data_IF_812120955511
#
_entry.id   IF_812120955511
#
_cell.length_a   1.000
_cell.length_b   1.000
_cell.length_c   1.000
_cell.angle_alpha   90.00
_cell.angle_beta   90.00
_cell.angle_gamma   90.00
#
_symmetry.space_group_name_H-M   'P 1'
#
loop_
_entity.id
_entity.type
_entity.pdbx_description
1 polymer ?
#
# COMPACT_ATOMS: atom_id res chain seq x y z
N UNK A 1 17.47 14.62 -25.19
CA UNK A 1 17.18 15.12 -23.60
C UNK A 1 17.41 14.00 -23.19
N UNK A 2 18.21 14.18 -22.01
CA UNK A 2 18.48 13.18 -21.03
C UNK A 2 17.91 13.33 -20.13
N UNK A 3 16.89 12.79 -19.43
CA UNK A 3 16.30 12.85 -18.51
C UNK A 3 16.85 12.43 -17.53
N UNK A 4 16.84 13.34 -16.55
CA UNK A 4 18.09 12.99 -15.35
C UNK A 4 17.63 12.17 -14.34
N UNK A 5 17.94 11.15 -13.85
CA UNK A 5 17.68 9.56 -13.22
C UNK A 5 17.76 10.07 -11.65
N UNK A 6 17.16 9.52 -11.06
CA UNK A 6 16.70 10.03 -9.87
C UNK A 6 16.44 8.46 -8.86
N UNK A 7 17.28 8.55 -7.46
CA UNK A 7 17.14 7.11 -7.08
C UNK A 7 15.59 7.32 -6.33
N UNK A 8 15.14 6.55 -5.95
CA UNK A 8 13.59 6.27 -4.86
C UNK A 8 14.12 4.82 -4.57
N UNK A 9 13.48 5.01 -3.25
CA UNK A 9 13.14 3.38 -2.57
C UNK A 9 11.55 3.60 -2.44
N UNK A 10 11.23 1.95 -2.61
CA UNK A 10 9.68 1.80 -2.29
C UNK A 10 9.91 0.64 -1.69
N UNK A 11 9.20 0.81 -0.37
CA UNK A 11 8.84 -0.16 0.56
C UNK A 11 7.59 -0.64 0.45
N UNK A 12 7.01 -1.98 0.89
CA UNK A 12 6.03 -2.73 0.99
C UNK A 12 6.31 -3.66 2.82
N UNK A 13 5.56 -3.79 3.86
CA UNK A 13 4.97 -4.39 4.44
C UNK A 13 4.52 -5.41 4.85
N UNK A 14 4.19 -6.48 4.30
CA UNK A 14 2.85 -7.45 4.58
C UNK A 14 3.13 -8.15 6.12
N UNK A 15 2.17 -9.13 6.33
CA UNK A 15 1.81 -9.59 7.71
C UNK A 15 3.08 -10.05 8.09
N UNK A 16 3.74 -11.13 7.15
CA UNK A 16 4.61 -12.18 7.06
C UNK A 16 5.75 -11.83 6.50
N UNK A 17 6.17 -11.23 5.73
CA UNK A 17 7.44 -10.57 5.04
C UNK A 17 7.47 -8.93 4.66
N UNK A 18 8.51 -7.95 4.99
CA UNK A 18 8.79 -7.11 3.73
C UNK A 18 9.97 -6.89 3.17
N UNK A 19 9.68 -6.08 2.47
CA UNK A 19 10.55 -5.84 1.01
C UNK A 19 10.51 -4.37 0.69
N UNK A 20 12.01 -3.91 0.84
CA UNK A 20 12.71 -2.55 0.39
C UNK A 20 12.92 -2.91 -0.87
N UNK A 21 12.94 -2.22 -2.45
CA UNK A 21 13.50 -1.77 -3.26
C UNK A 21 14.03 -0.36 -4.10
N UNK A 22 15.27 -0.53 -3.90
CA UNK A 22 15.67 0.97 -4.93
C UNK A 22 15.45 0.58 -5.81
N UNK A 23 15.24 1.90 -6.24
CA UNK A 23 14.68 2.11 -7.94
C UNK A 23 15.16 3.54 -8.51
N UNK A 24 15.92 3.17 -9.96
CA UNK A 24 16.10 4.19 -10.72
C UNK A 24 15.32 4.78 -11.58
N UNK A 25 14.57 6.07 -11.57
CA UNK A 25 13.11 6.55 -12.23
C UNK A 25 13.58 7.94 -12.87
N UNK A 26 12.96 8.51 -13.79
CA UNK A 26 13.71 9.79 -14.66
C UNK A 26 12.80 10.57 -13.76
N UNK A 27 13.87 11.54 -13.42
CA UNK A 27 13.11 13.01 -12.58
C UNK A 27 11.98 13.22 -13.22
N UNK A 28 10.76 13.77 -12.07
CA UNK A 28 9.16 13.80 -12.73
C UNK A 28 8.37 12.70 -12.97
N UNK A 29 8.84 11.68 -12.68
CA UNK A 29 8.34 10.40 -12.56
C UNK A 29 7.08 10.44 -11.14
N UNK A 30 5.79 10.27 -11.37
CA UNK A 30 5.14 10.05 -10.50
C UNK A 30 5.02 8.93 -9.45
N UNK A 31 4.30 8.96 -8.45
CA UNK A 31 4.46 8.28 -6.75
C UNK A 31 3.57 6.71 -7.93
N UNK A 32 2.45 6.40 -8.50
CA UNK A 32 2.07 5.54 -8.93
C UNK A 32 3.15 4.69 -10.38
N UNK A 33 3.60 5.97 -10.87
CA UNK A 33 4.67 5.22 -11.78
C UNK A 33 6.14 4.61 -11.36
N UNK A 34 6.75 5.65 -10.05
CA UNK A 34 7.79 4.58 -9.51
C UNK A 34 7.50 3.36 -9.17
N UNK A 35 6.39 3.29 -8.12
CA UNK A 35 5.69 2.22 -7.84
C UNK A 35 5.41 0.74 -8.88
N UNK A 36 4.83 1.10 -10.19
CA UNK A 36 4.82 0.00 -11.05
C UNK A 36 6.38 -0.16 -11.62
N UNK A 37 7.25 1.20 -11.61
CA UNK A 37 8.87 0.30 -11.90
C UNK A 37 10.04 -0.04 -11.10
N UNK A 38 9.15 -0.44 -9.66
CA UNK A 38 9.59 -0.62 -8.53
C UNK A 38 10.03 -2.51 -9.08
N UNK A 39 8.53 -2.95 -9.18
CA UNK A 39 8.52 -4.43 -9.30
C UNK A 39 8.37 -4.73 -8.39
N UNK A 40 7.19 -4.27 -7.46
CA UNK A 40 7.07 -4.37 -6.15
C UNK A 40 5.54 -5.17 -6.06
N UNK A 41 4.95 -5.26 -7.55
CA UNK A 41 3.51 -5.80 -7.77
C UNK A 41 3.99 -7.42 -8.04
N UNK A 42 5.77 -7.83 -8.52
CA UNK A 42 5.91 -9.33 -8.64
C UNK A 42 6.22 -9.84 -7.49
N UNK A 43 6.95 -9.20 -6.51
CA UNK A 43 6.62 -9.71 -5.34
C UNK A 43 5.69 -10.01 -3.94
N UNK A 44 4.85 -9.28 -4.90
CA UNK A 44 3.39 -9.26 -3.98
C UNK A 44 2.27 -8.76 -4.58
N UNK A 45 1.64 -10.40 -5.82
CA UNK A 45 0.81 -10.31 -6.73
C UNK A 45 -0.12 -9.92 -6.24
N UNK A 46 -0.87 -10.09 -5.13
CA UNK A 46 -1.83 -9.94 -4.25
C UNK A 46 -2.23 -8.13 -3.68
N UNK A 47 -0.95 -7.17 -4.02
CA UNK A 47 -1.15 -6.12 -3.31
C UNK A 47 -2.05 -5.38 -4.79
N UNK A 48 -2.96 -5.13 -4.37
CA UNK A 48 -3.56 -3.53 -5.52
C UNK A 48 -2.56 -2.33 -5.60
N UNK A 49 -1.64 -2.55 -6.42
CA UNK A 49 -0.54 -1.12 -6.62
C UNK A 49 -1.59 0.04 -7.48
N UNK A 50 -2.83 0.10 -8.02
CA UNK A 50 -3.63 0.69 -8.31
C UNK A 50 -4.32 1.96 -7.51
N UNK A 51 -5.24 1.32 -6.33
CA UNK A 51 -5.87 1.75 -5.12
C UNK A 51 -4.98 1.83 -3.46
N UNK A 52 -3.57 1.16 -3.67
CA UNK A 52 -2.99 1.39 -2.18
C UNK A 52 -3.00 2.72 -1.80
N UNK A 53 -2.99 3.26 -0.56
CA UNK A 53 -2.48 4.28 0.24
C UNK A 53 -1.03 3.93 0.38
N UNK A 54 -0.76 5.38 -0.03
CA UNK A 54 1.09 5.51 -0.06
C UNK A 54 1.20 6.72 0.21
N UNK A 55 2.78 6.50 1.27
CA UNK A 55 2.79 7.56 1.42
C UNK A 55 4.77 7.90 1.52
N UNK A 56 5.02 9.37 1.86
CA UNK A 56 6.34 9.65 1.73
C UNK A 56 6.91 10.22 2.95
N UNK A 57 7.40 9.18 3.88
CA UNK A 57 8.32 10.08 4.91
C UNK A 57 7.07 9.84 6.10
N UNK A 58 6.28 8.71 6.37
CA UNK A 58 5.18 8.80 7.14
C UNK A 58 4.10 10.00 7.03
N UNK A 59 3.95 10.37 5.85
CA UNK A 59 2.77 11.62 4.94
C UNK A 59 2.24 10.66 3.92
N UNK A 60 0.67 10.69 4.20
CA UNK A 60 -0.10 9.52 3.14
C UNK A 60 0.17 11.60 2.06
N UNK A 61 -0.06 10.46 0.92
CA UNK A 61 0.07 11.22 -0.10
C UNK A 61 -1.58 11.10 -0.92
N UNK A 62 -2.27 12.18 -0.81
CA UNK A 62 -3.87 11.99 -1.60
C UNK A 62 -3.51 11.79 -3.08
N UNK A 63 -2.78 12.38 -3.71
CA UNK A 63 -2.46 12.41 -5.37
C UNK A 63 -1.65 11.16 -5.60
N UNK A 64 -1.29 10.37 -5.58
CA UNK A 64 -0.05 10.14 -5.94
C UNK A 64 -0.02 9.21 -7.61
N UNK A 65 -0.81 9.82 -8.33
CA UNK A 65 -1.13 9.80 -9.82
C UNK A 65 -0.28 11.32 -10.44
N UNK A 66 -0.71 11.67 -9.59
CA UNK A 66 0.07 13.28 -10.40
C UNK A 66 1.50 13.99 -9.42
N UNK A 67 1.56 13.47 -8.17
CA UNK A 67 2.62 14.08 -7.25
C UNK A 67 3.89 13.12 -7.91
N UNK A 68 5.14 14.17 -8.50
CA UNK A 68 6.24 13.78 -8.86
C UNK A 68 6.74 13.31 -7.44
N UNK A 69 7.83 12.17 -7.33
CA UNK A 69 9.28 11.52 -7.08
C UNK A 69 10.04 12.44 -6.83
N UNK A 70 11.21 12.57 -5.80
CA UNK A 70 12.21 13.31 -5.71
C UNK A 70 13.66 12.40 -5.26
N UNK A 71 14.52 12.57 -5.41
CA UNK A 71 15.50 11.71 -5.01
C UNK A 71 15.85 11.12 -3.94
N UNK A 72 16.08 10.32 -3.15
CA UNK A 72 16.32 9.72 -1.81
C UNK A 72 14.19 9.83 -1.24
N UNK A 73 13.02 9.91 -1.92
CA UNK A 73 12.13 9.87 -1.66
C UNK A 73 12.07 8.24 -1.17
N UNK A 74 11.28 7.88 0.12
CA UNK A 74 10.97 6.44 0.43
C UNK A 74 9.57 6.22 0.51
N UNK A 75 9.19 5.45 -0.59
CA UNK A 75 7.35 5.63 -1.28
C UNK A 75 7.04 4.09 -0.42
N UNK A 76 6.38 4.12 0.84
CA UNK A 76 5.68 3.28 1.98
C UNK A 76 4.48 2.84 1.34
N UNK A 77 4.17 2.04 0.88
CA UNK A 77 2.87 1.45 0.83
C UNK A 77 2.07 0.78 1.88
N UNK A 78 0.99 1.54 2.44
CA UNK A 78 0.41 1.13 3.57
C UNK A 78 -0.99 0.02 2.92
N UNK A 79 -0.85 -1.14 3.97
CA UNK A 79 -2.29 -2.01 3.67
C UNK A 79 -3.57 -1.42 4.22
N UNK A 80 -4.66 -1.88 3.05
CA UNK A 80 -5.81 -1.42 3.51
C UNK A 80 -6.37 -1.76 4.78
N UNK A 81 -7.42 -1.57 5.91
CA UNK A 81 -8.38 -2.03 6.31
C UNK A 81 -8.61 -3.20 6.17
N UNK A 82 -8.84 -4.41 6.27
CA UNK A 82 -9.35 -5.55 5.86
C UNK A 82 -10.66 -5.84 6.06
N UNK A 83 -11.22 -4.93 7.44
CA UNK A 83 -12.11 -5.26 8.04
C UNK A 83 -12.92 -3.70 7.86
N UNK A 84 -14.31 -3.73 7.78
CA UNK A 84 -15.40 -2.80 8.11
C UNK A 84 -15.71 -3.34 9.48
N UNK A 85 -15.59 -2.40 10.57
CA UNK A 85 -15.99 -2.35 11.93
C UNK A 85 -17.40 -2.54 11.89
N UNK A 86 -17.98 -2.80 11.17
CA UNK A 86 -19.56 -2.78 11.47
C UNK A 86 -20.09 -4.33 10.95
N UNK A 87 -19.24 -4.86 10.34
CA UNK A 87 -19.51 -5.92 9.14
C UNK A 87 -19.16 -7.14 10.48
N UNK A 88 -18.08 -6.86 11.25
CA UNK A 88 -17.41 -7.73 12.07
C UNK A 88 -18.22 -7.53 13.67
N UNK A 89 -18.93 -6.51 13.81
CA UNK A 89 -19.95 -6.78 15.11
C UNK A 89 -20.90 -7.48 14.62
N UNK A 90 -21.81 -6.89 13.27
CA UNK A 90 -22.86 -7.94 13.02
C UNK A 90 -22.52 -9.63 13.30
N UNK A 91 -21.18 -10.06 12.73
CA UNK A 91 -21.06 -11.36 12.98
C UNK A 91 -21.33 -11.51 14.09
N UNK A 92 -20.50 -11.16 15.26
CA UNK A 92 -20.01 -11.65 16.44
C UNK A 92 -21.16 -11.13 17.42
N UNK A 93 -22.40 -10.64 17.09
CA UNK A 93 -24.13 -10.39 17.94
C UNK A 93 -24.51 -11.55 17.08
N UNK A 94 -24.37 -12.09 15.81
CA UNK A 94 -25.08 -13.37 15.40
C UNK A 94 -25.05 -14.34 16.19
N UNK A 95 -23.28 -14.72 15.84
CA UNK A 95 -22.98 -15.91 16.94
C UNK A 95 -23.11 -15.56 18.40
N UNK A 96 -23.29 -14.77 18.97
CA UNK A 96 -23.62 -14.47 20.14
C UNK A 96 -25.36 -15.12 21.07
N UNK A 97 -26.31 -14.70 19.65
CA UNK A 97 -27.54 -15.07 19.77
C UNK A 97 -27.35 -16.52 19.27
N UNK A 98 -26.99 -16.98 18.65
CA UNK A 98 -27.34 -18.61 18.39
C UNK A 98 -26.49 -19.07 19.34
N UNK A 99 -25.63 -18.87 20.22
CA UNK A 99 -25.49 -20.15 20.89
C UNK A 99 -26.11 -19.84 22.09
N UNK A 100 -26.78 -18.71 22.26
CA UNK A 100 -28.15 -18.64 23.33
C UNK A 100 -29.31 -19.48 22.61
N UNK A 101 -29.74 -19.77 21.95
CA UNK A 101 -30.79 -20.25 21.52
C UNK A 101 -30.47 -21.45 21.16
N UNK A 102 -28.83 -22.28 20.99
CA UNK A 102 -28.59 -23.61 21.14
C UNK A 102 -28.61 -24.19 22.41
N UNK A 103 -28.21 -23.14 23.78
CA UNK A 103 -28.29 -24.00 25.26
C UNK A 103 -29.95 -23.50 25.71
N UNK A 104 -31.02 -23.43 24.94
CA UNK A 104 -32.17 -23.38 25.34
C UNK A 104 -33.10 -24.49 25.02
#
# INVERSE_FOLDING_TARGET
MVEAMIEVEVVYAAVDRQVLLTVAVPAGTTVRAALHKSGIGQAFPELDLANCPVGIFAKVILDPDSRPVQAGDRIEIYRPLLADPKEVRRLRAAKAAEAKARNQ
#
